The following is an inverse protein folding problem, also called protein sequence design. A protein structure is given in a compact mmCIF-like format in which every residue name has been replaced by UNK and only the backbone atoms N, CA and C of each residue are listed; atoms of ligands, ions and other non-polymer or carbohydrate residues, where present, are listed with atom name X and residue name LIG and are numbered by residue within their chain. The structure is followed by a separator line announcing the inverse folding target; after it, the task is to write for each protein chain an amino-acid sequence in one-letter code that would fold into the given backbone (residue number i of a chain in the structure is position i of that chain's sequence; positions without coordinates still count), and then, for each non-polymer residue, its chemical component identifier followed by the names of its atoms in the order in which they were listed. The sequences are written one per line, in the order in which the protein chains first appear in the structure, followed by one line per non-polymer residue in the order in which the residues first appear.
data_IF_627763421152
#
_entry.id   IF_627763421152
#
_cell.length_a   1.000
_cell.length_b   1.000
_cell.length_c   1.000
_cell.angle_alpha   90.00
_cell.angle_beta   90.00
_cell.angle_gamma   90.00
#
_symmetry.space_group_name_H-M   'P 1'
#
loop_
_entity.id
_entity.type
_entity.pdbx_description
1 polymer ?
#
# COMPACT_ATOMS: atom_id res chain seq x y z
N UNK A 1 8.94 -47.80 15.71
CA UNK A 1 8.91 -46.22 15.49
C UNK A 1 9.71 -45.33 14.59
N UNK A 2 8.54 -45.02 13.77
CA UNK A 2 9.29 -44.34 12.81
C UNK A 2 9.36 -42.80 13.53
N UNK A 3 10.88 -42.38 13.58
CA UNK A 3 11.14 -41.52 13.62
C UNK A 3 10.43 -40.24 12.16
N UNK A 4 9.91 -39.42 12.29
CA UNK A 4 9.57 -38.47 11.70
C UNK A 4 10.59 -37.38 11.04
N UNK A 5 11.42 -37.20 10.15
CA UNK A 5 12.50 -36.54 9.50
C UNK A 5 11.79 -34.76 9.83
N UNK A 6 12.88 -34.40 10.59
CA UNK A 6 12.57 -32.81 10.77
C UNK A 6 12.70 -31.87 8.99
N UNK A 7 11.25 -31.54 9.28
CA UNK A 7 11.28 -30.55 7.80
C UNK A 7 11.98 -29.80 7.40
N UNK A 8 12.75 -30.11 6.74
CA UNK A 8 14.11 -28.60 6.16
C UNK A 8 13.33 -27.44 6.73
N UNK A 9 13.99 -26.24 7.18
CA UNK A 9 14.07 -24.66 7.16
C UNK A 9 14.18 -24.50 5.95
N UNK A 10 12.77 -23.56 5.40
CA UNK A 10 12.52 -22.78 4.44
C UNK A 10 13.65 -21.18 4.46
N UNK A 11 14.48 -21.11 3.80
CA UNK A 11 14.90 -19.73 4.19
C UNK A 11 13.94 -18.49 3.15
N UNK A 12 13.88 -17.99 4.01
CA UNK A 12 12.75 -16.40 3.35
C UNK A 12 13.38 -15.28 3.67
N UNK A 13 13.51 -14.77 2.19
CA UNK A 13 13.89 -12.69 2.48
C UNK A 13 12.83 -12.05 2.42
N UNK A 14 12.81 -10.96 3.22
CA UNK A 14 12.05 -9.95 3.45
C UNK A 14 12.53 -8.16 3.42
N UNK A 15 11.77 -7.85 2.27
CA UNK A 15 11.94 -6.36 1.99
C UNK A 15 11.02 -5.58 2.64
N UNK A 16 11.60 -4.52 3.16
CA UNK A 16 10.83 -3.85 3.86
C UNK A 16 10.72 -2.22 3.49
N UNK A 17 9.93 -1.18 3.29
CA UNK A 17 9.72 -0.12 3.23
C UNK A 17 8.50 0.42 4.13
N UNK A 18 9.08 1.98 4.30
CA UNK A 18 7.72 2.48 5.26
C UNK A 18 7.95 4.16 4.80
N UNK A 19 7.16 4.89 5.14
CA UNK A 19 6.96 6.17 4.83
C UNK A 19 7.62 6.89 3.15
N UNK A 20 6.74 6.04 2.43
CA UNK A 20 7.26 6.65 1.15
C UNK A 20 6.59 7.77 0.33
N UNK A 21 5.53 8.50 1.41
CA UNK A 21 4.87 9.58 0.72
C UNK A 21 4.82 9.56 -0.80
N UNK A 22 4.56 8.71 -1.53
CA UNK A 22 4.10 9.05 -2.97
C UNK A 22 4.93 8.83 -3.78
N UNK A 23 6.31 8.39 -3.09
CA UNK A 23 6.94 7.74 -4.63
C UNK A 23 6.69 6.56 -5.12
N UNK A 24 6.92 6.98 -6.46
CA UNK A 24 6.28 6.34 -7.35
C UNK A 24 7.00 4.90 -8.15
N UNK A 25 8.21 4.71 -7.85
CA UNK A 25 9.45 3.92 -7.95
C UNK A 25 10.24 3.29 -6.65
N UNK A 26 10.76 2.29 -6.53
CA UNK A 26 11.94 1.75 -5.21
C UNK A 26 12.99 2.04 -6.21
N UNK A 27 14.14 2.50 -5.17
CA UNK A 27 15.29 2.66 -5.49
C UNK A 27 15.96 1.64 -6.81
N UNK A 28 16.97 1.53 -7.54
CA UNK A 28 17.02 0.65 -8.34
C UNK A 28 17.84 -0.27 -7.89
N UNK A 29 18.71 -0.47 -6.98
CA UNK A 29 19.54 -1.60 -6.06
C UNK A 29 18.34 -2.05 -5.31
N UNK A 30 17.13 -1.46 -5.26
CA UNK A 30 16.13 -2.51 -4.39
C UNK A 30 15.27 -2.94 -5.35
N UNK A 31 14.25 -2.33 -6.55
CA UNK A 31 13.86 -3.08 -7.54
C UNK A 31 14.36 -4.38 -8.59
N UNK A 32 15.70 -4.56 -8.51
CA UNK A 32 16.85 -5.95 -8.74
C UNK A 32 16.51 -6.80 -7.89
N UNK A 33 16.61 -6.93 -6.64
CA UNK A 33 16.69 -7.83 -5.30
C UNK A 33 15.19 -8.51 -5.26
N UNK A 34 14.96 -9.82 -5.74
CA UNK A 34 14.65 -10.86 -5.34
C UNK A 34 13.85 -10.63 -3.65
N UNK A 35 12.82 -10.52 -3.68
CA UNK A 35 12.39 -10.91 -2.07
C UNK A 35 11.22 -12.01 -1.85
N UNK A 36 11.05 -12.91 -0.89
CA UNK A 36 9.77 -13.82 -1.13
C UNK A 36 8.82 -12.60 -0.29
N UNK A 37 8.77 -12.34 0.44
CA UNK A 37 7.80 -11.06 0.81
C UNK A 37 8.44 -9.42 0.75
N UNK A 38 7.83 -8.97 0.50
CA UNK A 38 7.65 -7.39 0.43
C UNK A 38 6.78 -6.73 1.59
N UNK A 39 7.10 -5.98 2.08
CA UNK A 39 5.95 -5.59 3.30
C UNK A 39 6.08 -3.71 3.32
N UNK A 40 4.93 -2.79 3.28
CA UNK A 40 5.14 -1.38 3.02
C UNK A 40 3.80 -1.05 4.90
N UNK A 41 5.17 -0.50 5.74
CA UNK A 41 4.42 -0.37 6.70
C UNK A 41 3.63 0.80 7.15
N UNK A 42 3.00 1.50 6.46
CA UNK A 42 2.46 2.59 5.79
C UNK A 42 2.81 3.77 5.66
N UNK A 43 2.14 5.24 5.52
CA UNK A 43 2.58 6.17 4.73
C UNK A 43 2.80 5.96 3.68
N UNK A 44 2.16 5.55 2.64
CA UNK A 44 2.33 5.55 0.97
C UNK A 44 1.64 6.90 0.70
N UNK A 45 1.46 7.95 1.44
CA UNK A 45 1.03 8.86 0.35
C UNK A 45 1.44 10.02 1.85
N UNK A 46 1.42 11.32 1.42
CA UNK A 46 1.89 12.68 1.93
C UNK A 46 0.58 13.03 2.27
N UNK A 47 -0.87 12.92 1.44
CA UNK A 47 -1.80 13.88 2.10
C UNK A 47 -2.67 13.07 1.53
N UNK A 48 -3.07 11.48 1.55
CA UNK A 48 -3.79 11.14 0.90
C UNK A 48 -4.80 11.53 -0.23
N UNK A 49 -4.36 11.61 -0.80
CA UNK A 49 -4.49 11.71 -2.48
C UNK A 49 -4.59 10.98 -3.36
N UNK A 50 -5.67 10.59 -4.26
CA UNK A 50 -5.63 9.44 -5.03
C UNK A 50 -4.67 8.81 -5.78
N UNK A 51 -3.85 10.38 -6.78
CA UNK A 51 -2.90 9.91 -7.25
C UNK A 51 -1.89 9.48 -6.55
N UNK A 52 -1.71 9.66 -5.42
CA UNK A 52 -0.46 9.15 -4.92
C UNK A 52 -0.75 7.72 -4.34
N UNK A 53 -1.77 7.40 -3.98
CA UNK A 53 -2.02 5.75 -3.97
C UNK A 53 -1.38 5.42 -5.59
N UNK A 54 -1.57 5.72 -6.53
CA UNK A 54 -1.77 5.30 -7.54
C UNK A 54 -0.29 5.30 -7.75
N UNK A 55 0.68 6.19 -7.88
CA UNK A 55 2.02 6.23 -7.55
C UNK A 55 2.50 4.96 -6.87
N UNK A 56 2.13 4.70 -5.18
CA UNK A 56 2.79 3.66 -4.31
C UNK A 56 2.29 2.63 -4.92
N UNK A 57 1.31 2.24 -5.60
CA UNK A 57 0.64 1.03 -6.79
C UNK A 57 1.87 0.60 -7.88
N UNK A 58 2.34 1.38 -8.42
CA UNK A 58 3.25 1.71 -9.05
C UNK A 58 4.11 0.95 -8.69
N UNK A 59 4.73 1.48 -7.28
CA UNK A 59 6.05 1.82 -6.52
C UNK A 59 6.01 0.17 -6.34
N UNK A 60 5.02 -0.63 -5.82
CA UNK A 60 4.65 -1.74 -5.26
C UNK A 60 4.75 -2.80 -6.37
N UNK A 61 4.17 -2.47 -7.47
CA UNK A 61 4.29 -3.23 -9.03
C UNK A 61 5.89 -3.43 -9.04
N UNK A 62 6.92 -2.62 -9.10
CA UNK A 62 8.32 -2.49 -9.21
C UNK A 62 9.01 -3.38 -8.57
N UNK A 63 8.68 -3.72 -7.34
CA UNK A 63 9.44 -4.00 -6.47
C UNK A 63 9.63 -5.86 -6.69
N UNK A 64 10.21 -6.44 -7.04
CA UNK A 64 10.74 -7.81 -7.34
C UNK A 64 10.37 -8.64 -5.87
N UNK A 65 9.11 -8.56 -5.69
CA UNK A 65 8.47 -9.75 -4.94
C UNK A 65 7.03 -10.62 -5.08
N UNK A 66 6.65 -11.94 -5.11
CA UNK A 66 5.65 -12.57 -5.29
C UNK A 66 4.28 -11.96 -4.51
N UNK A 67 4.73 -11.73 -3.12
CA UNK A 67 3.69 -11.35 -1.95
C UNK A 67 4.60 -9.90 -1.53
N UNK A 68 3.54 -8.88 -1.78
CA UNK A 68 3.41 -7.55 -0.72
C UNK A 68 2.16 -7.42 -0.47
N UNK A 69 2.64 -7.04 1.03
CA UNK A 69 1.42 -6.82 2.26
C UNK A 69 2.04 -5.13 2.71
N UNK A 70 0.92 -4.75 2.74
CA UNK A 70 0.65 -2.96 2.58
C UNK A 70 -0.22 -2.66 3.67
N UNK A 71 -0.12 -2.35 4.81
CA UNK A 71 -0.52 -1.33 5.51
C UNK A 71 -0.91 -0.12 5.55
N UNK A 72 -2.09 0.57 5.76
CA UNK A 72 -2.09 1.74 5.96
C UNK A 72 -1.67 2.53 7.33
N UNK A 73 -0.70 4.04 6.81
CA UNK A 73 -0.31 5.02 7.77
C UNK A 73 -1.17 5.79 8.48
N UNK A 74 -0.68 6.98 9.03
CA UNK A 74 -1.48 8.15 9.49
C UNK A 74 -1.92 8.75 8.63
N UNK A 75 -0.97 9.07 7.33
CA UNK A 75 -1.07 10.11 6.22
C UNK A 75 -2.01 9.35 5.35
N UNK A 76 -2.56 8.17 5.14
CA UNK A 76 -3.29 7.27 4.38
C UNK A 76 -4.99 6.88 4.44
N UNK A 77 -5.66 8.43 5.48
CA UNK A 77 -6.94 8.46 5.91
C UNK A 77 -7.84 8.18 5.37
N UNK A 78 -7.28 8.47 3.44
CA UNK A 78 -8.88 7.81 2.88
C UNK A 78 -8.89 6.63 2.52
N UNK A 79 -8.20 5.49 3.34
CA UNK A 79 -7.88 3.90 3.19
C UNK A 79 -9.54 3.64 4.10
N UNK A 80 -9.65 4.77 5.24
CA UNK A 80 -10.80 4.41 6.37
C UNK A 80 -11.46 5.03 6.51
N UNK A 81 -12.94 4.32 5.80
CA UNK A 81 -13.95 5.55 5.01
C UNK A 81 -14.48 6.17 6.37
N UNK A 82 -14.63 5.23 7.53
CA UNK A 82 -15.28 6.66 9.03
C UNK A 82 -14.07 7.93 8.76
N UNK A 83 -12.94 7.73 9.27
CA UNK A 83 -11.86 8.71 9.27
C UNK A 83 -11.93 9.68 7.67
N UNK A 84 -12.18 9.22 7.02
CA UNK A 84 -12.02 10.47 5.74
C UNK A 84 -13.45 11.14 5.93
N UNK A 85 -14.71 10.53 5.96
CA UNK A 85 -16.01 10.82 6.00
C UNK A 85 -16.12 11.93 6.85
N UNK A 86 -15.49 11.53 8.67
CA UNK A 86 -15.01 12.57 9.55
C UNK A 86 -14.20 14.23 8.69
N UNK A 87 -13.08 13.41 8.28
CA UNK A 87 -12.46 14.69 7.81
C UNK A 87 -12.51 15.60 7.10
N UNK A 88 -13.77 15.22 6.07
CA UNK A 88 -14.62 15.96 4.78
C UNK A 88 -15.35 16.59 6.03
N UNK A 89 -16.10 16.08 6.64
CA UNK A 89 -17.06 16.82 6.97
C UNK A 89 -16.52 18.20 8.30
N UNK A 90 -15.87 18.18 8.96
CA UNK A 90 -14.45 19.35 9.42
C UNK A 90 -13.63 20.14 8.50
N UNK A 91 -13.76 19.94 7.27
CA UNK A 91 -12.87 20.64 6.36
C UNK A 91 -13.66 21.77 6.19
N UNK A 92 -15.30 21.70 6.20
CA UNK A 92 -16.20 22.59 5.46
C UNK A 92 -15.37 24.09 5.68
N UNK A 93 -15.53 24.87 5.03
CA UNK A 93 -16.47 24.78 3.71
C UNK A 93 -15.82 24.48 2.30
N UNK A 94 -14.97 23.46 2.33
CA UNK A 94 -14.31 23.17 0.80
C UNK A 94 -15.39 22.73 0.41
N UNK A 95 -15.22 23.06 -0.83
CA UNK A 95 -16.43 22.22 -1.90
C UNK A 95 -16.37 20.49 -1.68
N UNK A 96 -17.17 20.22 -1.71
CA UNK A 96 -17.29 18.31 -1.79
C UNK A 96 -16.61 18.15 -3.18
N UNK A 97 -17.28 18.60 -4.65
CA UNK A 97 -16.31 18.32 -5.90
C UNK A 97 -15.54 18.11 -5.92
N UNK A 98 -14.05 19.19 -5.00
CA UNK A 98 -12.28 19.62 -4.84
C UNK A 98 -12.32 17.99 -3.54
N UNK A 99 -13.15 17.94 -3.09
CA UNK A 99 -12.72 16.11 -1.81
C UNK A 99 -12.63 15.70 -2.91
N UNK A 100 -13.98 15.06 -3.42
CA UNK A 100 -14.32 14.32 -4.64
C UNK A 100 -12.57 14.04 -5.34
N UNK A 101 -12.35 15.01 -6.34
CA UNK A 101 -11.15 15.35 -7.68
C UNK A 101 -10.13 15.33 -6.71
N UNK A 102 -9.96 15.50 -5.90
CA UNK A 102 -8.10 14.96 -5.15
C UNK A 102 -8.14 14.00 -4.06
N UNK A 103 -9.39 13.42 -3.63
CA UNK A 103 -8.96 12.15 -2.65
C UNK A 103 -9.84 10.95 -2.95
N UNK A 104 -10.71 11.17 -4.36
CA UNK A 104 -11.66 10.17 -4.75
C UNK A 104 -12.96 9.89 -4.22
N UNK A 105 -13.78 8.51 -4.14
CA UNK A 105 -15.24 8.76 -3.64
C UNK A 105 -14.73 7.73 -2.16
N UNK A 106 -15.56 7.78 -1.76
CA UNK A 106 -15.02 7.23 -0.35
C UNK A 106 -15.32 5.31 -0.61
N UNK A 107 -13.98 5.10 0.17
CA UNK A 107 -13.75 3.30 -0.83
C UNK A 107 -13.08 3.12 -1.71
N UNK A 108 -13.17 4.39 -2.95
CA UNK A 108 -12.06 4.15 -4.12
C UNK A 108 -11.11 3.74 -3.75
N UNK A 109 -10.16 3.90 -2.85
CA UNK A 109 -8.87 3.59 -2.93
C UNK A 109 -8.52 2.49 -1.95
N UNK A 110 -9.67 1.76 -1.44
CA UNK A 110 -9.85 0.41 -1.40
C UNK A 110 -10.35 -0.29 -2.49
N UNK A 111 -10.98 0.07 -3.35
CA UNK A 111 -10.97 -0.70 -4.45
C UNK A 111 -9.89 -0.53 -5.61
N UNK A 112 -9.41 0.51 -5.58
CA UNK A 112 -7.56 0.15 -6.53
C UNK A 112 -6.97 -0.71 -5.53
N UNK A 113 -7.18 -0.89 -4.25
CA UNK A 113 -5.82 -1.89 -4.21
C UNK A 113 -6.66 -3.38 -4.40
N UNK A 114 -7.86 -3.34 -3.97
CA UNK A 114 -8.86 -4.69 -4.53
C UNK A 114 -7.97 -5.25 -5.64
N UNK A 115 -7.96 -4.48 -6.93
CA UNK A 115 -7.85 -4.43 -8.38
C UNK A 115 -6.31 -5.18 -8.41
N UNK A 116 -5.71 -4.92 -7.31
CA UNK A 116 -4.08 -5.50 -7.34
C UNK A 116 -3.74 -6.79 -6.78
N UNK A 117 -5.11 -7.51 -6.86
CA UNK A 117 -4.61 -9.02 -6.46
C UNK A 117 -3.53 -9.95 -6.77
N UNK A 118 -4.28 -9.74 -8.10
CA UNK A 118 -3.05 -10.67 -9.33
C UNK A 118 -2.10 -10.03 -9.26
N UNK A 119 -1.54 -8.90 -8.56
CA UNK A 119 0.01 -8.38 -8.72
C UNK A 119 0.69 -8.80 -7.21
N UNK A 120 -0.22 -9.66 -6.44
CA UNK A 120 0.62 -9.86 -5.32
C UNK A 120 0.55 -8.71 -3.97
N UNK A 121 0.08 -7.23 -4.47
CA UNK A 121 -0.60 -6.86 -3.81
C UNK A 121 -1.79 -7.28 -2.65
N UNK A 122 -1.80 -6.52 -1.98
CA UNK A 122 -2.56 -7.25 -0.51
C UNK A 122 -2.51 -6.02 0.63
N UNK A 123 -3.55 -5.18 0.86
CA UNK A 123 -4.02 -3.96 1.68
C UNK A 123 -5.14 -4.38 2.64
#
# INVERSE_FOLDING_TARGET
MSEATPAADVKTRFLIFSDTHGLDSPPDFVSRQYADVAIHCGDLTTESQIEEYKASIRFLRAVNSPLKLVIAGNHDFTMDIPIFQRKATEAQPLDPHLIQKFYGNYGEVRELFGEEKETGITS
#
